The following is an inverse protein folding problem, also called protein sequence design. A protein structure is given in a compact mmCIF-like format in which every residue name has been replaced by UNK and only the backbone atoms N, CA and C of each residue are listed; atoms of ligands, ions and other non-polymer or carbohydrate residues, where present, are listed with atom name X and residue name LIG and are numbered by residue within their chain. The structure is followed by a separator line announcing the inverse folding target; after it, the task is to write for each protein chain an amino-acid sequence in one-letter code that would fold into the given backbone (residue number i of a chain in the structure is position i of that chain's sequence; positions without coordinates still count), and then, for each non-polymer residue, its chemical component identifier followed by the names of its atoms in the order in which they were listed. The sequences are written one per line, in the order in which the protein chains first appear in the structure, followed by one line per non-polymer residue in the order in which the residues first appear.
data_IF_240029351969
#
_entry.id   IF_240029351969
#
_cell.length_a   1.000
_cell.length_b   1.000
_cell.length_c   1.000
_cell.angle_alpha   90.00
_cell.angle_beta   90.00
_cell.angle_gamma   90.00
#
_symmetry.space_group_name_H-M   'P 1'
#
loop_
_entity.id
_entity.type
_entity.pdbx_description
1 polymer ?
#
# COMPACT_ATOMS: atom_id res chain seq x y z
N UNK A 1 35.14 -9.00 32.30
CA UNK A 1 33.54 -9.58 31.95
C UNK A 1 33.20 -9.76 30.71
N UNK A 2 33.28 -11.11 29.94
CA UNK A 2 33.28 -11.24 28.76
C UNK A 2 31.29 -11.77 28.51
N UNK A 3 30.54 -10.97 28.12
CA UNK A 3 29.27 -11.27 27.80
C UNK A 3 28.99 -12.45 27.21
N UNK A 4 28.61 -13.55 27.62
CA UNK A 4 28.46 -14.69 26.86
C UNK A 4 27.22 -14.44 26.15
N UNK A 5 27.91 -14.39 24.71
CA UNK A 5 26.56 -14.12 23.50
C UNK A 5 25.57 -15.34 23.74
N UNK A 6 24.20 -14.88 23.74
CA UNK A 6 22.91 -16.05 24.18
C UNK A 6 23.02 -16.68 22.93
N UNK A 7 23.11 -18.14 22.71
CA UNK A 7 23.25 -19.48 22.20
C UNK A 7 21.65 -19.17 22.02
N UNK A 8 20.99 -18.76 22.42
CA UNK A 8 19.28 -18.75 21.90
C UNK A 8 19.01 -17.74 21.29
N UNK A 9 19.72 -16.59 20.98
CA UNK A 9 19.58 -15.44 20.20
C UNK A 9 20.13 -16.01 19.01
N UNK A 10 21.37 -16.71 18.96
CA UNK A 10 21.87 -16.97 17.20
C UNK A 10 20.66 -18.40 16.98
N UNK A 11 19.86 -19.06 17.51
CA UNK A 11 19.55 -19.77 16.83
C UNK A 11 17.50 -19.10 16.51
N UNK A 12 17.26 -18.38 16.83
CA UNK A 12 16.24 -17.73 16.84
C UNK A 12 16.63 -16.84 15.87
N UNK A 13 17.57 -16.32 15.41
CA UNK A 13 18.25 -15.73 14.25
C UNK A 13 18.04 -16.89 13.04
N UNK A 14 18.65 -18.42 13.12
CA UNK A 14 18.77 -18.92 12.06
C UNK A 14 16.92 -18.79 11.65
N UNK A 15 16.25 -19.48 12.93
CA UNK A 15 14.94 -20.02 12.44
C UNK A 15 14.00 -18.59 11.67
N UNK A 16 14.37 -16.98 12.27
CA UNK A 16 13.59 -15.55 11.07
C UNK A 16 14.19 -16.10 10.09
N UNK A 17 15.61 -16.21 9.79
CA UNK A 17 16.45 -16.33 8.54
C UNK A 17 15.84 -17.56 7.84
N UNK A 18 15.28 -18.90 8.12
CA UNK A 18 14.87 -19.67 7.31
C UNK A 18 13.16 -19.25 6.76
N UNK A 19 12.32 -18.93 7.72
CA UNK A 19 11.57 -18.29 7.49
C UNK A 19 11.42 -17.29 6.61
N UNK A 20 12.40 -16.27 6.32
CA UNK A 20 12.60 -15.29 5.43
C UNK A 20 12.71 -15.97 4.22
N UNK A 21 14.04 -17.11 4.19
CA UNK A 21 14.19 -17.69 2.79
C UNK A 21 12.91 -18.92 2.08
N UNK A 22 12.17 -19.62 3.23
CA UNK A 22 10.92 -19.99 2.53
C UNK A 22 10.04 -19.13 2.17
N UNK A 23 9.50 -18.06 2.82
CA UNK A 23 8.72 -17.13 2.31
C UNK A 23 9.38 -16.68 0.40
N UNK A 24 10.80 -16.34 0.65
CA UNK A 24 11.00 -15.88 -0.98
C UNK A 24 10.87 -17.16 -1.69
N UNK A 25 11.37 -18.41 -1.14
CA UNK A 25 10.88 -19.14 -2.26
C UNK A 25 9.52 -19.70 -3.04
N UNK A 26 8.74 -19.69 -1.53
CA UNK A 26 7.10 -19.79 -2.17
C UNK A 26 6.89 -18.68 -2.88
N UNK A 27 7.47 -17.33 -2.78
CA UNK A 27 7.30 -16.21 -3.87
C UNK A 27 7.65 -16.54 -5.29
N UNK A 28 8.32 -16.74 -4.79
CA UNK A 28 9.76 -17.01 -6.88
C UNK A 28 8.71 -18.31 -7.41
N UNK A 29 8.39 -19.34 -6.64
CA UNK A 29 7.48 -20.17 -7.25
C UNK A 29 6.48 -19.79 -7.94
N UNK A 30 5.24 -19.21 -7.00
CA UNK A 30 4.34 -18.18 -7.24
C UNK A 30 4.48 -17.13 -8.60
N UNK A 31 5.92 -16.66 -8.64
CA UNK A 31 6.06 -16.30 -10.11
C UNK A 31 5.80 -16.97 -11.28
N UNK A 32 7.09 -17.61 -10.97
CA UNK A 32 7.14 -18.60 -12.25
C UNK A 32 5.98 -19.02 -12.75
N UNK A 33 4.97 -20.07 -11.34
CA UNK A 33 3.79 -20.55 -12.00
C UNK A 33 3.31 -19.58 -13.28
N UNK A 34 2.60 -18.62 -12.53
CA UNK A 34 2.10 -17.17 -12.82
C UNK A 34 2.57 -17.33 -14.35
N UNK A 35 4.45 -17.20 -14.52
CA UNK A 35 4.74 -16.58 -16.18
C UNK A 35 4.56 -18.32 -16.80
N UNK A 36 4.55 -19.26 -16.49
CA UNK A 36 4.38 -20.65 -17.07
C UNK A 36 3.05 -20.60 -17.53
N UNK A 37 2.23 -20.07 -16.84
CA UNK A 37 0.64 -20.35 -17.25
C UNK A 37 0.33 -19.20 -18.09
N UNK A 38 0.97 -17.99 -17.88
CA UNK A 38 1.17 -17.27 -19.37
C UNK A 38 1.45 -17.70 -20.42
N UNK A 39 2.47 -18.34 -20.48
CA UNK A 39 3.36 -19.31 -21.60
C UNK A 39 2.38 -20.07 -22.12
N UNK A 40 1.54 -21.29 -21.66
CA UNK A 40 0.86 -21.97 -21.82
C UNK A 40 -0.37 -21.69 -22.67
N UNK A 41 -1.20 -20.50 -21.69
CA UNK A 41 -2.17 -19.71 -22.38
C UNK A 41 -2.13 -19.12 -24.01
N UNK A 42 -0.53 -18.50 -24.00
CA UNK A 42 -0.63 -17.53 -25.14
C UNK A 42 0.33 -18.88 -26.36
N UNK A 43 0.19 -20.14 -25.86
CA UNK A 43 0.88 -21.16 -27.36
C UNK A 43 -0.68 -21.58 -27.49
N UNK A 44 -2.08 -21.81 -26.77
CA UNK A 44 -3.41 -22.02 -26.70
C UNK A 44 -3.64 -21.22 -27.64
N UNK A 45 -3.78 -20.11 -27.43
CA UNK A 45 -4.06 -18.79 -28.13
C UNK A 45 -3.59 -18.75 -29.80
N UNK A 46 -2.30 -19.01 -29.78
CA UNK A 46 -1.52 -19.17 -30.94
C UNK A 46 -2.18 -20.21 -32.09
N UNK A 47 -2.12 -21.31 -31.52
CA UNK A 47 -3.27 -22.58 -32.03
C UNK A 47 -4.60 -22.29 -32.38
N UNK A 48 -4.97 -22.00 -31.76
CA UNK A 48 -6.56 -21.57 -32.26
C UNK A 48 -6.37 -20.59 -33.41
N UNK A 49 -5.55 -19.31 -33.31
CA UNK A 49 -5.21 -18.37 -34.06
C UNK A 49 -5.14 -19.07 -35.87
N UNK A 50 -3.72 -19.81 -36.13
CA UNK A 50 -3.53 -21.05 -36.64
C UNK A 50 -4.94 -21.81 -37.35
N UNK A 51 -5.71 -22.08 -36.49
CA UNK A 51 -6.45 -22.89 -36.89
C UNK A 51 -7.64 -22.58 -37.61
N UNK A 52 -8.20 -20.80 -36.89
CA UNK A 52 -8.83 -20.06 -37.37
C UNK A 52 -8.46 -19.53 -39.05
N UNK A 53 -6.88 -19.44 -38.95
CA UNK A 53 -6.33 -19.17 -40.37
C UNK A 53 -6.99 -19.98 -41.39
N UNK A 54 -6.67 -21.47 -40.93
CA UNK A 54 -6.58 -22.91 -42.31
C UNK A 54 -7.89 -22.53 -42.37
N UNK A 55 -9.33 -22.38 -41.68
CA UNK A 55 -10.47 -22.72 -41.47
C UNK A 55 -11.25 -21.44 -42.41
N UNK A 56 -10.32 -20.30 -42.51
CA UNK A 56 -11.11 -18.95 -43.44
C UNK A 56 -10.60 -19.63 -44.89
N UNK A 57 -9.41 -20.01 -45.11
CA UNK A 57 -9.33 -20.34 -46.43
C UNK A 57 -9.86 -21.03 -46.56
N UNK A 58 -10.00 -22.01 -46.03
CA UNK A 58 -10.73 -23.26 -46.60
C UNK A 58 -12.37 -23.05 -46.98
N UNK A 59 -12.85 -21.70 -46.04
CA UNK A 59 -14.08 -21.11 -46.19
C UNK A 59 -14.36 -20.58 -47.66
N UNK A 60 -13.29 -19.42 -47.90
CA UNK A 60 -13.01 -19.47 -49.36
C UNK A 60 -13.03 -20.33 -50.66
N UNK A 61 -12.05 -21.06 -50.55
CA UNK A 61 -12.43 -22.35 -51.91
C UNK A 61 -13.76 -23.04 -51.72
N UNK A 62 -14.46 -23.22 -50.42
CA UNK A 62 -15.74 -23.39 -50.70
C UNK A 62 -16.73 -22.69 -50.94
N UNK A 63 -16.51 -20.92 -51.09
CA UNK A 63 -17.70 -19.87 -51.23
C UNK A 63 -16.72 -20.34 -53.08
N UNK A 64 -16.30 -20.25 -53.59
CA UNK A 64 -15.69 -20.62 -54.75
C UNK A 64 -16.27 -21.18 -55.61
N UNK A 65 -16.58 -23.07 -55.04
CA UNK A 65 -16.92 -23.94 -55.52
C UNK A 65 -18.15 -24.21 -55.67
N UNK A 66 -18.56 -23.29 -54.67
CA UNK A 66 -20.16 -22.81 -54.54
C UNK A 66 -20.78 -22.03 -55.77
N UNK A 67 -19.88 -21.31 -56.20
CA UNK A 67 -19.90 -20.20 -57.22
C UNK A 67 -20.12 -20.44 -58.38
N UNK A 68 -19.09 -21.74 -58.67
CA UNK A 68 -18.76 -22.73 -59.43
C UNK A 68 -20.23 -23.84 -59.92
N UNK A 69 -20.77 -24.33 -58.85
CA UNK A 69 -21.71 -25.24 -58.85
C UNK A 69 -22.85 -24.54 -59.75
N UNK A 70 -23.37 -22.92 -59.01
CA UNK A 70 -24.57 -22.37 -59.03
C UNK A 70 -24.09 -21.68 -60.86
N UNK A 71 -23.42 -21.61 -61.48
CA UNK A 71 -22.78 -21.67 -62.66
C UNK A 71 -23.49 -23.16 -63.60
N UNK A 72 -22.88 -24.47 -63.23
CA UNK A 72 -23.35 -25.53 -63.43
C UNK A 72 -24.64 -25.36 -63.21
N UNK A 73 -25.45 -25.05 -62.98
CA UNK A 73 -27.32 -24.97 -62.73
C UNK A 73 -27.45 -25.68 -61.22
N UNK A 74 -26.13 -26.54 -61.01
CA UNK A 74 -26.45 -27.45 -59.34
C UNK A 74 -26.85 -26.94 -58.51
N UNK A 75 -28.26 -25.91 -58.12
CA UNK A 75 -28.52 -25.38 -57.33
C UNK A 75 -28.35 -26.46 -55.99
N UNK A 76 -28.88 -27.63 -55.81
CA UNK A 76 -29.47 -28.05 -54.22
C UNK A 76 -27.56 -28.23 -53.71
N UNK A 77 -26.91 -28.81 -54.48
CA UNK A 77 -25.28 -28.98 -53.83
C UNK A 77 -24.74 -27.80 -53.65
N UNK A 78 -25.05 -26.63 -54.19
CA UNK A 78 -24.60 -25.53 -53.77
C UNK A 78 -25.17 -24.67 -52.21
N UNK A 79 -26.41 -25.14 -52.53
CA UNK A 79 -27.14 -24.49 -51.11
C UNK A 79 -26.42 -25.94 -50.04
N UNK A 80 -26.37 -27.05 -50.21
CA UNK A 80 -25.70 -27.49 -49.29
C UNK A 80 -24.33 -27.42 -48.49
N UNK A 81 -23.55 -26.78 -49.76
CA UNK A 81 -21.73 -25.96 -49.41
C UNK A 81 -22.27 -25.37 -48.44
N UNK A 82 -23.45 -24.15 -48.88
CA UNK A 82 -23.60 -22.99 -48.15
C UNK A 82 -23.79 -23.07 -46.94
N UNK A 83 -24.58 -24.05 -46.58
CA UNK A 83 -25.17 -24.38 -44.86
C UNK A 83 -24.57 -24.96 -44.26
N UNK A 84 -23.08 -26.23 -44.85
CA UNK A 84 -21.65 -26.37 -44.35
C UNK A 84 -21.13 -25.17 -43.59
N UNK A 85 -20.78 -24.29 -44.76
CA UNK A 85 -19.95 -23.25 -44.81
C UNK A 85 -20.64 -21.92 -43.63
N UNK A 86 -21.92 -22.01 -43.46
CA UNK A 86 -22.51 -21.65 -42.35
C UNK A 86 -22.12 -22.18 -40.57
N UNK A 87 -22.13 -23.02 -41.24
CA UNK A 87 -21.98 -23.96 -39.84
C UNK A 87 -20.60 -23.74 -39.34
N UNK A 88 -19.65 -23.67 -40.29
CA UNK A 88 -17.70 -23.76 -40.21
C UNK A 88 -17.73 -21.82 -39.34
N UNK A 89 -18.68 -20.80 -40.08
CA UNK A 89 -18.46 -19.54 -39.48
C UNK A 89 -18.91 -19.47 -38.86
N UNK A 90 -20.45 -20.32 -38.05
CA UNK A 90 -20.48 -19.92 -36.16
C UNK A 90 -19.51 -20.52 -35.43
N UNK A 91 -18.89 -21.74 -36.28
CA UNK A 91 -17.69 -22.25 -35.10
C UNK A 91 -16.38 -21.45 -35.06
N UNK A 92 -15.94 -20.31 -36.00
CA UNK A 92 -15.04 -19.77 -36.04
C UNK A 92 -15.86 -18.75 -35.03
N UNK A 93 -16.69 -18.27 -35.00
CA UNK A 93 -17.38 -17.33 -34.44
C UNK A 93 -17.11 -17.66 -32.43
N UNK A 94 -17.60 -18.81 -32.94
CA UNK A 94 -17.27 -19.72 -31.18
C UNK A 94 -15.63 -19.17 -30.89
N UNK A 95 -14.93 -20.08 -31.52
CA UNK A 95 -13.08 -19.94 -31.60
C UNK A 95 -12.75 -18.46 -31.32
N UNK A 96 -13.25 -17.46 -31.85
CA UNK A 96 -12.83 -15.90 -32.05
C UNK A 96 -13.59 -15.37 -30.52
N UNK A 97 -14.20 -16.01 -29.90
CA UNK A 97 -14.75 -15.70 -28.71
C UNK A 97 -13.91 -16.47 -27.60
N UNK A 98 -13.75 -17.60 -27.86
CA UNK A 98 -12.60 -18.10 -26.95
C UNK A 98 -11.10 -17.72 -27.05
N UNK A 99 -10.61 -17.18 -28.19
CA UNK A 99 -9.72 -16.24 -28.48
C UNK A 99 -9.42 -15.23 -27.34
N UNK A 100 -10.53 -14.45 -27.70
CA UNK A 100 -11.07 -13.14 -26.74
C UNK A 100 -10.61 -13.34 -25.44
N UNK A 101 -10.97 -14.65 -25.02
CA UNK A 101 -11.05 -15.15 -23.34
C UNK A 101 -9.55 -15.14 -23.01
N UNK A 102 -9.09 -16.19 -24.12
CA UNK A 102 -7.76 -16.22 -23.22
C UNK A 102 -6.59 -15.34 -23.27
N UNK A 103 -6.97 -14.10 -24.54
CA UNK A 103 -6.48 -12.60 -24.63
C UNK A 103 -6.53 -11.92 -22.93
N UNK A 104 -8.02 -11.98 -22.61
CA UNK A 104 -8.15 -11.57 -21.28
C UNK A 104 -7.67 -11.97 -19.93
N UNK A 105 -7.50 -13.56 -20.28
CA UNK A 105 -6.92 -13.96 -19.13
C UNK A 105 -5.31 -14.17 -18.84
N UNK A 106 -4.88 -14.00 -20.45
CA UNK A 106 -3.60 -13.58 -20.39
C UNK A 106 -3.42 -12.14 -19.12
N UNK A 107 -3.62 -11.23 -19.84
CA UNK A 107 -3.92 -9.82 -19.13
C UNK A 107 -3.60 -9.42 -17.71
N UNK A 108 -5.20 -10.35 -17.44
CA UNK A 108 -5.11 -10.11 -16.17
C UNK A 108 -4.32 -11.16 -15.40
N UNK A 109 -3.44 -12.23 -15.47
CA UNK A 109 -1.89 -12.89 -15.40
C UNK A 109 -0.90 -11.91 -15.16
N UNK A 110 -0.60 -10.91 -16.41
CA UNK A 110 0.12 -10.00 -16.56
C UNK A 110 -0.29 -8.79 -15.59
N UNK A 111 -1.43 -8.14 -15.20
CA UNK A 111 -1.35 -7.32 -14.53
C UNK A 111 -1.34 -7.76 -12.98
N UNK A 112 -1.45 -9.07 -12.64
CA UNK A 112 -0.80 -9.66 -11.42
C UNK A 112 0.23 -9.84 -11.02
N UNK A 113 1.23 -9.74 -12.39
CA UNK A 113 2.17 -9.89 -11.70
C UNK A 113 3.02 -8.53 -11.47
N UNK A 114 2.48 -7.23 -11.83
CA UNK A 114 2.96 -5.99 -12.05
C UNK A 114 2.13 -6.23 -10.51
N UNK A 115 0.82 -6.49 -9.92
CA UNK A 115 0.55 -6.09 -8.70
C UNK A 115 1.65 -6.83 -7.56
N UNK A 116 2.12 -7.72 -7.42
CA UNK A 116 2.95 -8.25 -6.98
C UNK A 116 4.23 -7.36 -6.84
N UNK A 117 5.20 -6.65 -8.11
CA UNK A 117 5.70 -5.72 -8.34
C UNK A 117 5.92 -5.03 -7.15
N UNK A 118 4.09 -4.37 -7.90
CA UNK A 118 4.13 -2.52 -7.07
C UNK A 118 4.15 -2.92 -5.17
N UNK A 119 3.51 -4.23 -4.65
CA UNK A 119 3.44 -4.70 -3.23
C UNK A 119 5.36 -4.81 -3.23
N UNK A 120 6.14 -5.43 -3.62
CA UNK A 120 7.69 -4.93 -3.51
C UNK A 120 8.08 -4.04 -3.21
N UNK A 121 7.46 -3.01 -4.10
CA UNK A 121 8.23 -1.73 -4.32
C UNK A 121 7.61 -1.09 -2.97
N UNK A 122 6.63 -1.32 -2.23
CA UNK A 122 5.85 -0.56 -1.02
C UNK A 122 6.59 -1.49 0.07
N UNK A 123 7.05 -2.28 0.26
CA UNK A 123 7.75 -3.28 1.20
C UNK A 123 9.36 -2.59 1.53
N UNK A 124 10.20 -2.37 0.10
CA UNK A 124 11.39 -1.61 -0.23
C UNK A 124 11.54 0.00 0.57
N UNK A 125 10.14 0.48 0.19
CA UNK A 125 9.75 1.70 0.57
C UNK A 125 9.93 1.92 2.29
N UNK A 126 8.77 0.74 2.63
CA UNK A 126 8.22 0.43 4.26
C UNK A 126 9.71 0.38 4.49
N UNK A 127 10.50 -0.52 4.28
CA UNK A 127 12.17 -1.04 5.28
C UNK A 127 12.83 0.29 5.40
N UNK A 128 12.89 1.11 4.49
CA UNK A 128 13.52 2.44 3.97
C UNK A 128 12.97 3.66 5.08
N UNK A 129 12.01 3.23 4.65
CA UNK A 129 11.53 4.52 5.97
C UNK A 129 11.28 4.05 8.13
N UNK A 130 11.39 2.63 7.77
CA UNK A 130 11.79 2.35 9.29
C UNK A 130 13.09 2.46 9.53
N UNK A 131 14.28 2.39 8.56
CA UNK A 131 15.44 2.88 8.92
C UNK A 131 15.96 4.39 8.74
N UNK A 132 15.02 4.97 8.50
CA UNK A 132 15.10 6.41 8.60
C UNK A 132 14.26 6.77 9.83
N UNK A 133 13.29 6.24 9.91
CA UNK A 133 12.75 6.23 11.81
C UNK A 133 13.64 5.92 12.91
N UNK A 134 14.45 5.00 12.57
CA UNK A 134 15.51 4.39 13.60
C UNK A 134 16.80 5.79 13.58
N UNK A 135 17.18 5.85 12.69
CA UNK A 135 17.95 6.93 12.94
C UNK A 135 17.89 8.32 13.47
N UNK A 136 16.38 8.76 13.05
CA UNK A 136 16.05 10.05 13.49
C UNK A 136 16.00 10.21 14.92
N UNK A 137 14.75 8.65 15.57
CA UNK A 137 14.60 8.56 17.33
C UNK A 137 15.89 8.13 17.62
N UNK A 138 17.39 8.10 17.50
CA UNK A 138 17.88 8.11 18.46
C UNK A 138 18.57 9.04 18.56
N UNK A 139 19.08 9.84 17.24
CA UNK A 139 20.37 10.66 17.34
C UNK A 139 19.12 12.11 18.31
N UNK A 140 18.24 12.15 17.86
CA UNK A 140 17.19 13.22 18.14
C UNK A 140 17.53 13.14 19.79
N UNK A 141 17.32 12.20 20.44
CA UNK A 141 16.65 12.27 21.78
C UNK A 141 18.42 12.00 22.47
N UNK A 142 19.16 11.02 21.88
CA UNK A 142 21.02 11.44 22.21
C UNK A 142 20.89 13.18 22.51
N UNK A 143 20.76 13.71 21.03
CA UNK A 143 21.16 15.57 21.34
C UNK A 143 20.69 16.31 22.42
N UNK A 144 19.05 15.82 22.53
CA UNK A 144 18.46 16.30 23.29
C UNK A 144 18.46 15.84 24.80
N UNK A 145 18.74 14.91 25.06
CA UNK A 145 19.67 14.29 26.37
C UNK A 145 20.98 14.98 27.11
N UNK A 146 21.45 15.18 25.81
CA UNK A 146 23.28 15.71 25.75
C UNK A 146 23.34 17.14 26.49
N UNK A 147 22.03 18.04 25.81
CA UNK A 147 21.61 19.85 25.55
C UNK A 147 21.24 19.98 27.08
N UNK A 148 20.14 18.95 27.29
CA UNK A 148 19.23 18.95 28.68
C UNK A 148 20.56 19.00 29.57
N UNK A 149 21.41 17.50 29.90
CA UNK A 149 22.52 17.42 30.77
C UNK A 149 23.72 18.80 31.05
N UNK A 150 24.15 19.11 29.82
CA UNK A 150 24.83 20.42 29.19
C UNK A 150 24.09 21.47 30.39
N UNK A 151 22.56 22.00 30.08
CA UNK A 151 21.97 22.74 30.17
C UNK A 151 22.07 22.93 32.27
N UNK A 152 21.29 21.92 32.66
CA UNK A 152 21.45 21.46 34.00
C UNK A 152 23.17 21.50 34.74
N UNK A 153 24.02 20.89 34.20
CA UNK A 153 25.53 21.42 34.62
C UNK A 153 26.01 23.01 34.20
N UNK A 154 25.54 23.51 33.66
CA UNK A 154 25.54 25.19 33.53
C UNK A 154 25.00 25.88 34.39
N UNK A 155 23.59 25.30 34.95
CA UNK A 155 22.88 25.61 35.83
C UNK A 155 23.30 25.76 37.13
N UNK A 156 23.84 24.47 37.48
CA UNK A 156 24.45 23.93 38.47
C UNK A 156 25.91 24.71 39.23
N UNK A 157 26.43 25.06 37.93
CA UNK A 157 27.67 25.68 38.18
C UNK A 157 27.96 27.15 38.06
N UNK A 158 26.21 27.80 37.99
CA UNK A 158 25.80 29.26 37.81
C UNK A 158 25.17 29.14 39.84
N UNK A 159 24.54 27.96 39.87
CA UNK A 159 24.40 27.88 41.43
C UNK A 159 25.38 27.48 42.40
N UNK A 160 26.32 27.17 42.06
CA UNK A 160 27.65 26.55 42.76
C UNK A 160 28.64 28.07 43.09
N UNK A 161 28.38 28.81 42.28
CA UNK A 161 29.07 30.17 41.96
C UNK A 161 28.34 30.82 42.83
N UNK A 162 27.37 31.46 42.56
CA UNK A 162 26.26 32.52 43.70
C UNK A 162 26.40 31.62 44.96
N UNK A 163 26.13 30.17 45.21
CA UNK A 163 26.11 29.92 47.02
C UNK A 163 27.26 30.11 47.39
N UNK A 164 28.68 30.13 46.87
CA UNK A 164 29.94 30.30 47.35
C UNK A 164 30.36 31.79 47.43
N UNK A 165 29.35 32.61 46.67
CA UNK A 165 29.79 34.44 46.58
C UNK A 165 29.03 35.36 47.58
N UNK A 166 27.49 35.00 48.25
CA UNK A 166 26.95 35.83 48.94
C UNK A 166 27.34 35.80 50.50
N UNK A 167 27.51 36.88 50.88
CA UNK A 167 27.56 36.82 52.52
C UNK A 167 26.44 36.72 53.31
N UNK A 168 25.85 36.54 54.52
CA UNK A 168 24.83 36.55 55.41
C UNK A 168 23.94 37.77 55.17
N UNK A 169 24.84 39.02 54.90
CA UNK A 169 24.68 40.37 54.61
C UNK A 169 23.81 40.20 53.35
N UNK A 170 24.04 39.93 52.42
CA UNK A 170 23.73 39.67 50.98
C UNK A 170 22.33 39.00 50.90
N UNK A 171 22.26 37.99 51.78
CA UNK A 171 21.43 37.00 51.83
C UNK A 171 20.01 37.82 52.33
N UNK A 172 20.33 38.15 53.67
CA UNK A 172 19.68 39.55 54.37
C UNK A 172 19.07 40.46 53.46
N UNK A 173 20.02 40.81 52.38
CA UNK A 173 19.20 41.86 51.46
C UNK A 173 18.12 41.44 50.68
N UNK A 174 19.08 40.69 49.53
CA UNK A 174 17.82 39.71 48.67
C UNK A 174 16.87 39.10 49.80
N UNK A 175 16.82 38.55 50.77
CA UNK A 175 15.33 38.43 50.78
C UNK A 175 14.33 39.77 51.80
N UNK A 176 15.04 40.88 51.93
CA UNK A 176 14.31 41.76 52.35
C UNK A 176 13.51 42.91 50.72
N UNK A 177 14.58 42.14 49.59
CA UNK A 177 14.19 42.78 48.48
C UNK A 177 12.97 41.85 47.73
N UNK A 178 13.20 40.10 48.08
CA UNK A 178 12.36 39.75 47.48
C UNK A 178 10.94 39.94 48.47
N UNK A 179 11.10 40.20 49.59
CA UNK A 179 9.44 40.36 50.41
C UNK A 179 9.58 41.65 49.95
N UNK A 180 10.00 42.55 49.32
CA UNK A 180 9.44 44.08 48.82
C UNK A 180 9.21 44.22 47.41
N UNK A 181 9.20 42.88 46.43
CA UNK A 181 8.83 42.47 45.43
C UNK A 181 7.36 41.70 45.64
N UNK A 182 7.70 40.88 46.35
CA UNK A 182 5.72 40.44 47.30
C UNK A 182 5.44 41.07 47.76
N UNK A 183 5.58 41.97 48.17
CA UNK A 183 5.11 43.35 49.34
C UNK A 183 4.70 44.16 47.84
N UNK A 184 5.54 45.00 47.10
CA UNK A 184 5.22 45.60 46.16
C UNK A 184 4.30 45.78 45.52
N UNK A 185 2.87 46.01 45.41
CA UNK A 185 1.30 46.08 44.61
C UNK A 185 1.79 45.06 43.57
N UNK A 186 1.20 43.90 43.84
CA UNK A 186 0.23 42.98 42.48
C UNK A 186 -1.18 44.25 42.33
N UNK A 187 -1.08 45.55 42.17
CA UNK A 187 -1.98 46.41 41.11
C UNK A 187 -2.16 45.24 40.17
N UNK A 188 -3.07 44.06 39.95
CA UNK A 188 -3.69 43.92 39.04
C UNK A 188 -4.62 45.01 38.47
N UNK A 189 -3.88 45.41 37.45
CA UNK A 189 -5.10 46.54 36.37
C UNK A 189 -6.31 45.46 36.65
N UNK A 190 -7.32 46.20 36.43
CA UNK A 190 -9.15 45.63 35.86
C UNK A 190 -8.87 45.25 34.33
N UNK A 191 -9.05 44.20 34.43
CA UNK A 191 -8.90 43.60 32.96
C UNK A 191 -9.97 44.27 32.59
N UNK A 192 -9.84 45.30 30.75
CA UNK A 192 -10.53 46.00 30.82
C UNK A 192 -11.70 44.44 30.13
N UNK A 193 -12.73 44.76 30.06
CA UNK A 193 -13.98 43.78 29.25
C UNK A 193 -14.35 43.90 27.84
N UNK A 194 -13.16 44.12 26.97
CA UNK A 194 -13.41 43.92 25.15
C UNK A 194 -13.63 43.20 24.99
N UNK A 195 -14.50 42.56 24.70
CA UNK A 195 -14.77 40.96 24.10
C UNK A 195 -14.25 41.22 22.67
N UNK A 196 -12.92 40.30 22.48
CA UNK A 196 -12.36 39.71 21.57
C UNK A 196 -13.02 39.12 20.34
N UNK A 197 -12.82 39.30 19.30
CA UNK A 197 -13.84 39.16 18.10
C UNK A 197 -13.63 38.03 17.38
N UNK A 198 -14.68 37.26 17.23
CA UNK A 198 -14.82 36.04 16.79
C UNK A 198 -13.74 35.38 15.55
N UNK A 199 -12.78 34.76 16.27
CA UNK A 199 -12.78 33.64 15.50
C UNK A 199 -13.34 32.58 14.54
N UNK A 200 -13.68 32.33 13.31
CA UNK A 200 -14.15 31.13 13.02
C UNK A 200 -13.63 29.97 13.40
N UNK A 201 -14.10 29.15 14.34
CA UNK A 201 -13.91 28.00 14.49
C UNK A 201 -14.41 26.91 13.19
N UNK A 202 -12.49 26.82 12.51
CA UNK A 202 -12.80 25.83 11.54
C UNK A 202 -11.49 23.91 12.33
N UNK A 203 -12.11 23.21 13.01
CA UNK A 203 -11.62 22.07 13.10
C UNK A 203 -11.70 21.25 11.95
N UNK A 204 -10.69 20.65 11.94
CA UNK A 204 -10.29 19.79 10.49
C UNK A 204 -11.20 18.08 10.82
N UNK A 205 -12.33 17.96 9.56
CA UNK A 205 -12.66 17.07 9.58
C UNK A 205 -12.46 16.17 9.61
N UNK A 206 -12.90 15.02 11.07
CA UNK A 206 -12.67 13.35 10.79
C UNK A 206 -13.99 12.72 10.24
N UNK A 207 -14.15 12.14 9.45
CA UNK A 207 -14.48 11.39 8.51
C UNK A 207 -15.04 10.07 10.00
N UNK A 208 -16.45 10.26 10.12
CA UNK A 208 -16.65 8.76 10.95
C UNK A 208 -17.28 7.59 10.11
N UNK A 209 -17.01 6.95 9.99
CA UNK A 209 -17.09 5.37 9.64
C UNK A 209 -18.50 4.95 10.13
N UNK A 210 -19.34 4.47 9.04
CA UNK A 210 -20.78 4.52 9.07
C UNK A 210 -21.43 2.77 9.69
N UNK A 211 -21.00 2.31 10.84
CA UNK A 211 -21.24 1.27 11.12
C UNK A 211 -22.93 0.77 10.94
N UNK A 212 -23.58 -0.47 9.94
CA UNK A 212 -24.70 -1.05 9.19
C UNK A 212 -25.91 -1.27 10.05
N UNK A 213 -26.99 -0.61 9.59
CA UNK A 213 -27.88 -0.64 10.02
C UNK A 213 -28.44 -2.46 9.98
N UNK A 214 -28.66 -3.14 10.23
CA UNK A 214 -29.87 -4.37 10.10
C UNK A 214 -31.41 -4.13 10.94
N UNK A 215 -32.40 -5.14 10.40
CA UNK A 215 -33.82 -4.57 10.51
C UNK A 215 -34.48 -5.52 11.59
N UNK A 216 -35.69 -5.52 11.72
CA UNK A 216 -37.13 -5.76 11.72
C UNK A 216 -37.39 -6.75 13.07
N UNK A 217 -38.28 -6.44 13.36
CA UNK A 217 -39.85 -7.05 13.41
C UNK A 217 -40.97 -5.97 14.65
N UNK A 218 -42.22 -5.90 13.43
CA UNK A 218 -42.90 -6.25 13.93
C UNK A 218 -43.76 -6.19 14.71
N UNK A 219 -44.83 -5.82 14.91
CA UNK A 219 -46.25 -5.70 15.64
C UNK A 219 -46.74 -4.26 15.82
N UNK A 220 -47.92 -4.14 15.30
CA UNK A 220 -49.51 -4.49 15.11
C UNK A 220 -50.40 -4.24 15.98
N UNK A 221 -50.80 -3.50 15.91
CA UNK A 221 -52.30 -3.20 16.01
C UNK A 221 -52.74 -3.28 17.68
N UNK A 222 -53.41 -2.23 18.31
CA UNK A 222 -54.79 -1.65 18.24
C UNK A 222 -55.10 -0.12 18.44
#
# INVERSE_FOLDING_TARGET
MGKYMDLSEFDKGQVVMARQLDQSISKTEALVGCSRSAVQLKQQRDKLKQYQKRITLQLEKERQLAKQLLKDGKKEKAILLLKKKRFQEQLLDKTENQISNLERMVQDIEFAQIEIKVIEGLKVGNDCLKKMHEVMSIEEVERIMDETQESIEYQRQIDDILAGSLTQEDEDAVLAELEAITQGDVELPEVPDEQLPDIPDQEPEREKERVKKKPERELLAL
#
